data_IF_127204060578
#
_entry.id   IF_127204060578
#
_cell.length_a   1.000
_cell.length_b   1.000
_cell.length_c   1.000
_cell.angle_alpha   90.00
_cell.angle_beta   90.00
_cell.angle_gamma   90.00
#
_symmetry.space_group_name_H-M   'P 1'
#
loop_
_entity.id
_entity.type
_entity.pdbx_description
1 polymer ?
#
# COMPACT_ATOMS: atom_id res chain seq x y z
N UNK A 1 3.44 1.85 23.91
CA UNK A 1 3.10 0.49 22.96
C UNK A 1 2.51 -0.66 23.79
N UNK A 2 1.43 -0.76 22.77
CA UNK A 2 0.26 -2.08 22.96
C UNK A 2 1.03 -2.84 22.26
N UNK A 3 1.94 -3.93 23.06
CA UNK A 3 2.19 -4.92 22.69
C UNK A 3 0.88 -6.31 23.12
N UNK A 4 0.83 -6.98 21.80
CA UNK A 4 -0.28 -8.16 22.22
C UNK A 4 0.15 -9.13 22.98
N UNK A 5 0.09 -9.44 24.17
CA UNK A 5 0.21 -10.44 24.80
C UNK A 5 0.75 -11.81 24.30
N UNK A 6 1.54 -12.05 24.10
CA UNK A 6 2.05 -13.41 23.55
C UNK A 6 2.76 -13.27 22.18
N UNK A 7 2.84 -11.66 21.49
CA UNK A 7 3.72 -11.25 20.46
C UNK A 7 5.31 -11.44 20.35
N UNK A 8 6.13 -11.69 19.34
CA UNK A 8 7.02 -11.72 19.68
C UNK A 8 8.10 -10.72 17.80
N UNK A 9 8.80 -10.48 18.40
CA UNK A 9 9.31 -9.69 17.53
C UNK A 9 10.77 -10.89 17.19
N UNK A 10 10.54 -11.22 15.74
CA UNK A 10 11.70 -11.81 15.22
C UNK A 10 12.71 -10.77 14.18
N UNK A 11 13.87 -11.31 14.52
CA UNK A 11 14.89 -10.40 13.76
C UNK A 11 15.17 -11.35 12.54
N UNK A 12 15.44 -10.53 10.92
CA UNK A 12 16.03 -11.29 9.88
C UNK A 12 16.15 -10.25 9.13
N UNK A 13 17.18 -11.00 8.17
CA UNK A 13 17.65 -10.14 7.42
C UNK A 13 17.02 -10.64 6.15
N UNK A 14 16.77 -9.13 5.94
CA UNK A 14 15.31 -8.62 4.68
C UNK A 14 15.90 -8.74 3.25
N UNK A 15 16.94 -9.39 3.39
CA UNK A 15 17.62 -9.13 1.95
C UNK A 15 17.98 -10.98 1.90
N UNK A 16 18.28 -12.01 2.39
CA UNK A 16 18.75 -12.98 2.93
C UNK A 16 17.47 -14.03 2.94
N UNK A 17 16.64 -13.49 4.18
CA UNK A 17 15.99 -14.40 4.92
C UNK A 17 14.54 -14.41 4.13
N UNK A 18 13.50 -15.85 4.42
CA UNK A 18 12.46 -15.79 3.98
C UNK A 18 11.75 -15.42 4.86
N UNK A 19 11.24 -15.10 4.71
CA UNK A 19 9.74 -14.32 5.77
C UNK A 19 8.85 -15.47 6.58
N UNK A 20 8.06 -15.67 4.76
CA UNK A 20 6.90 -16.52 5.16
C UNK A 20 7.50 -17.80 6.20
N UNK A 21 8.83 -18.69 5.27
CA UNK A 21 9.07 -20.26 5.90
C UNK A 21 9.78 -19.59 7.42
N UNK A 22 9.98 -18.47 7.64
CA UNK A 22 10.33 -17.99 8.98
C UNK A 22 9.21 -18.29 9.82
N UNK A 23 8.24 -17.74 9.53
CA UNK A 23 7.20 -17.42 10.31
C UNK A 23 6.31 -18.76 10.14
N UNK A 24 5.94 -19.10 9.33
CA UNK A 24 6.08 -20.78 9.47
C UNK A 24 6.78 -21.91 10.19
N UNK A 25 7.97 -21.65 10.39
CA UNK A 25 8.31 -22.56 11.01
C UNK A 25 8.48 -22.20 12.79
N UNK A 26 8.49 -21.19 13.29
CA UNK A 26 7.76 -20.58 14.38
C UNK A 26 6.63 -21.09 14.27
N UNK A 27 5.67 -20.70 13.88
CA UNK A 27 4.26 -21.18 14.05
C UNK A 27 3.80 -22.78 14.30
N UNK A 28 4.95 -23.46 13.62
CA UNK A 28 4.68 -24.89 13.85
C UNK A 28 5.59 -24.97 15.15
N UNK A 29 6.36 -24.70 15.39
CA UNK A 29 7.05 -25.14 16.81
C UNK A 29 6.77 -24.59 17.99
N UNK A 30 5.98 -23.49 17.86
CA UNK A 30 5.56 -22.83 18.91
C UNK A 30 3.65 -23.54 19.14
N UNK A 31 3.37 -24.06 18.13
CA UNK A 31 2.13 -24.29 17.70
C UNK A 31 1.34 -23.05 18.10
N UNK A 32 1.54 -22.20 17.00
CA UNK A 32 0.71 -20.73 17.16
C UNK A 32 0.19 -20.61 15.47
N UNK A 33 -0.99 -19.83 15.43
CA UNK A 33 -1.51 -19.38 14.12
C UNK A 33 -0.68 -18.49 13.39
N UNK A 34 -0.60 -18.46 12.56
CA UNK A 34 0.28 -17.64 11.42
C UNK A 34 -0.79 -16.60 10.93
N UNK A 35 -1.45 -15.57 11.12
CA UNK A 35 -1.65 -14.18 10.80
C UNK A 35 -0.77 -13.96 9.11
N UNK A 36 -1.29 -14.40 8.19
CA UNK A 36 -0.41 -13.57 6.94
C UNK A 36 -0.90 -11.77 7.01
N UNK A 37 0.24 -11.00 6.55
CA UNK A 37 -0.10 -9.73 6.60
C UNK A 37 -1.34 -8.89 5.87
N UNK A 38 -1.34 -9.88 4.62
CA UNK A 38 -2.22 -9.42 3.49
C UNK A 38 -3.38 -10.06 3.10
N UNK A 39 -2.96 -11.62 2.73
CA UNK A 39 -3.84 -12.69 1.92
C UNK A 39 -4.46 -13.45 2.94
N UNK A 40 -5.08 -12.88 3.98
CA UNK A 40 -5.89 -13.62 5.01
C UNK A 40 -7.50 -12.73 5.25
N UNK A 41 -8.38 -13.53 4.80
CA UNK A 41 -9.74 -12.70 4.63
C UNK A 41 -9.60 -11.43 5.86
N UNK A 42 -9.49 -11.72 6.96
CA UNK A 42 -9.69 -11.14 8.20
C UNK A 42 -8.93 -9.99 8.08
N UNK A 43 -7.76 -10.23 8.19
CA UNK A 43 -6.86 -8.94 7.49
C UNK A 43 -7.77 -8.33 6.52
N UNK A 44 -7.87 -8.52 5.35
CA UNK A 44 -8.31 -7.56 4.47
C UNK A 44 -9.80 -7.12 5.02
N UNK A 45 -10.73 -7.65 5.32
CA UNK A 45 -11.59 -7.20 6.30
C UNK A 45 -11.44 -5.65 7.30
N UNK A 46 -10.51 -6.07 8.19
CA UNK A 46 -9.96 -5.19 8.89
C UNK A 46 -9.56 -4.05 8.31
N UNK A 47 -8.63 -4.16 7.21
CA UNK A 47 -8.16 -2.84 5.86
C UNK A 47 -9.31 -2.81 5.53
N UNK A 48 -10.21 -2.87 5.27
CA UNK A 48 -11.58 -2.12 4.43
C UNK A 48 -12.04 -1.14 5.76
N UNK A 49 -11.87 -1.37 6.89
CA UNK A 49 -12.57 -0.02 8.29
C UNK A 49 -12.19 1.32 7.65
N UNK A 50 -11.00 1.23 7.58
CA UNK A 50 -10.39 2.81 7.04
C UNK A 50 -11.42 3.48 6.40
N UNK A 51 -11.82 2.83 5.21
CA UNK A 51 -12.61 3.45 3.77
C UNK A 51 -13.89 3.71 4.63
N UNK A 52 -14.32 2.46 5.62
CA UNK A 52 -15.82 2.26 6.09
C UNK A 52 -15.93 3.44 6.83
N UNK A 53 -14.58 4.05 7.32
CA UNK A 53 -15.14 4.94 8.46
C UNK A 53 -15.21 6.84 7.55
N UNK A 54 -14.43 6.39 6.33
CA UNK A 54 -14.50 7.79 5.72
C UNK A 54 -15.66 8.26 4.93
N UNK A 55 -16.32 6.76 4.48
CA UNK A 55 -17.97 6.94 3.93
C UNK A 55 -18.43 7.12 4.92
N UNK A 56 -18.94 6.84 6.14
CA UNK A 56 -20.04 7.00 6.76
C UNK A 56 -19.81 8.13 7.51
N UNK A 57 -18.49 9.13 7.73
CA UNK A 57 -17.99 10.21 7.92
C UNK A 57 -18.49 11.27 7.12
N UNK A 58 -18.47 11.13 5.82
CA UNK A 58 -18.39 12.16 4.58
C UNK A 58 -19.18 11.95 3.78
N UNK A 59 -20.11 12.75 3.38
CA UNK A 59 -20.57 12.82 2.18
C UNK A 59 -20.62 13.17 1.14
N UNK A 60 -19.57 12.62 0.46
CA UNK A 60 -18.86 12.80 -0.65
C UNK A 60 -19.02 11.19 -1.59
N UNK A 61 -19.07 11.52 -2.46
CA UNK A 61 -18.94 10.46 -4.04
C UNK A 61 -17.72 10.77 -4.60
N UNK A 62 -16.75 9.73 -4.53
CA UNK A 62 -15.53 9.77 -5.28
C UNK A 62 -15.48 8.65 -6.66
N UNK A 63 -14.99 9.50 -7.30
CA UNK A 63 -14.94 9.69 -8.98
C UNK A 63 -13.78 8.01 -9.00
N UNK A 64 -12.77 8.15 -7.90
CA UNK A 64 -11.50 7.46 -8.45
C UNK A 64 -11.04 6.70 -6.63
N UNK A 65 -10.55 5.98 -6.28
CA UNK A 65 -9.86 5.92 -5.30
C UNK A 65 -8.17 5.16 -6.12
N UNK A 66 -6.95 5.62 -5.50
CA UNK A 66 -5.83 5.33 -5.15
C UNK A 66 -5.37 5.05 -4.12
N UNK A 67 -4.55 3.83 -3.97
CA UNK A 67 -4.28 3.27 -2.16
C UNK A 67 -3.34 2.69 -2.94
N UNK A 68 -2.39 2.79 -1.95
CA UNK A 68 -0.97 2.13 -1.82
C UNK A 68 -0.99 0.73 -2.06
N UNK A 69 -0.28 -0.25 -2.24
CA UNK A 69 -0.45 -1.52 -2.72
C UNK A 69 1.27 -2.03 -2.77
N UNK A 70 0.65 -3.45 -1.74
CA UNK A 70 2.16 -4.24 -2.14
C UNK A 70 1.45 -5.62 -2.31
N UNK A 71 0.82 -6.53 -0.91
CA UNK A 71 0.58 -7.47 -1.31
C UNK A 71 -0.84 -7.12 -1.49
N UNK A 72 -1.56 -6.22 -1.54
CA UNK A 72 -2.96 -5.80 -2.12
C UNK A 72 -4.03 -5.76 -1.05
N UNK A 73 -4.04 -6.21 0.37
CA UNK A 73 -5.00 -6.44 1.41
C UNK A 73 -5.60 -5.48 1.53
N UNK A 74 -5.08 -4.08 1.71
CA UNK A 74 -5.47 -2.65 1.74
C UNK A 74 -6.38 -2.81 0.84
N UNK A 75 -5.95 -2.57 -0.27
CA UNK A 75 -6.56 -2.24 -1.97
C UNK A 75 -7.75 -3.38 -2.30
N UNK A 76 -7.30 -4.04 -2.08
CA UNK A 76 -8.78 -5.25 -1.32
C UNK A 76 -10.10 -4.72 -0.62
N UNK A 77 -9.62 -4.58 0.66
CA UNK A 77 -10.59 -4.33 1.61
C UNK A 77 -10.98 -2.55 1.62
N UNK A 78 -10.44 -1.78 0.71
CA UNK A 78 -10.74 -0.66 0.32
C UNK A 78 -11.88 -0.61 -0.29
N UNK A 79 -11.62 -1.44 -1.53
CA UNK A 79 -12.34 -1.44 -2.74
C UNK A 79 -13.25 -2.46 -2.74
N UNK A 80 -13.74 -3.14 -1.47
CA UNK A 80 -15.00 -3.96 -1.25
C UNK A 80 -15.71 -2.82 -0.75
N UNK A 81 -15.57 -1.87 0.40
CA UNK A 81 -16.06 -0.98 1.10
C UNK A 81 -16.80 -0.04 -0.49
N UNK A 82 -15.99 0.43 -1.09
CA UNK A 82 -16.36 1.46 -2.02
C UNK A 82 -16.89 1.00 -3.12
N UNK A 83 -16.93 -0.15 -3.84
CA UNK A 83 -17.81 -1.05 -4.53
C UNK A 83 -19.27 -0.68 -3.78
N UNK A 84 -19.24 -1.09 -2.94
CA UNK A 84 -20.74 -1.66 -2.05
C UNK A 84 -21.17 -0.63 -2.01
N UNK A 85 -20.64 0.88 -1.42
CA UNK A 85 -21.54 1.90 -0.85
C UNK A 85 -21.21 3.17 -1.94
N UNK A 86 -20.32 3.56 -2.66
CA UNK A 86 -19.83 4.49 -3.53
C UNK A 86 -19.94 3.97 -4.78
N UNK A 87 -20.98 3.88 -5.48
CA UNK A 87 -21.27 3.29 -6.88
C UNK A 87 -20.43 4.09 -7.66
N UNK A 88 -20.06 3.32 -8.97
CA UNK A 88 -19.39 4.31 -9.85
C UNK A 88 -17.53 4.68 -9.50
N UNK A 89 -17.28 4.54 -8.30
CA UNK A 89 -15.61 4.74 -8.11
C UNK A 89 -14.69 3.72 -9.06
N UNK A 90 -14.04 4.36 -9.51
CA UNK A 90 -12.62 3.35 -10.12
C UNK A 90 -11.72 3.01 -8.75
N UNK A 91 -11.18 1.62 -9.02
CA UNK A 91 -10.29 1.05 -7.75
C UNK A 91 -9.18 1.42 -8.59
N UNK A 92 -8.15 1.67 -8.07
CA UNK A 92 -6.38 1.88 -8.38
C UNK A 92 -5.48 1.44 -7.33
N UNK A 93 -4.62 0.22 -7.66
CA UNK A 93 -3.49 0.36 -6.96
C UNK A 93 -2.36 1.34 -7.03
N UNK A 94 -1.42 1.70 -6.01
CA UNK A 94 -0.54 3.09 -6.20
C UNK A 94 0.87 1.85 -5.92
N UNK A 95 1.44 2.17 -6.80
CA UNK A 95 3.33 1.15 -6.73
C UNK A 95 4.33 1.52 -6.67
N UNK A 96 5.05 1.31 -6.58
CA UNK A 96 6.50 1.84 -7.02
C UNK A 96 7.10 1.01 -8.41
N UNK A 97 7.56 1.75 -9.37
CA UNK A 97 7.49 1.72 -10.71
C UNK A 97 8.73 0.43 -10.48
N UNK A 98 9.70 0.10 -10.29
CA UNK A 98 10.26 -1.17 -10.02
C UNK A 98 9.45 -2.20 -9.28
N UNK A 99 8.69 -1.67 -8.47
CA UNK A 99 7.83 -2.70 -8.00
C UNK A 99 6.06 -3.05 -8.14
N UNK A 100 6.48 -2.76 -9.69
CA UNK A 100 4.38 -2.35 -10.14
C UNK A 100 3.66 -4.24 -10.37
N UNK A 101 3.93 -5.14 -9.54
CA UNK A 101 3.30 -6.33 -9.87
C UNK A 101 1.85 -6.38 -10.05
N UNK A 102 1.29 -5.71 -9.28
CA UNK A 102 -0.37 -5.49 -9.27
C UNK A 102 -0.51 -4.95 -10.55
N UNK A 103 -0.02 -4.06 -11.29
CA UNK A 103 -0.35 -3.54 -12.29
C UNK A 103 0.29 -4.71 -13.09
N UNK A 104 1.16 -4.98 -13.52
CA UNK A 104 1.51 -5.66 -14.28
C UNK A 104 0.74 -7.37 -14.49
N UNK A 105 -0.11 -7.54 -13.11
CA UNK A 105 -0.85 -8.86 -12.83
C UNK A 105 -2.47 -8.66 -13.44
N UNK A 106 -2.80 -7.50 -13.44
CA UNK A 106 -3.90 -6.88 -13.84
C UNK A 106 -4.00 -6.96 -15.46
N UNK A 107 -3.03 -6.53 -16.18
CA UNK A 107 -2.80 -6.41 -17.40
C UNK A 107 -2.72 -7.57 -17.99
N UNK A 108 -2.17 -8.65 -17.20
CA UNK A 108 -1.86 -10.14 -17.39
C UNK A 108 -3.24 -11.04 -17.28
N UNK A 109 -4.26 -10.34 -16.38
CA UNK A 109 -5.30 -11.61 -15.81
C UNK A 109 -4.61 -12.71 -14.85
N UNK A 110 -3.79 -12.66 -14.40
CA UNK A 110 -2.19 -13.66 -14.28
C UNK A 110 -1.37 -12.58 -12.98
N UNK A 111 -1.18 -13.74 -11.74
CA UNK A 111 0.09 -13.14 -10.80
C UNK A 111 1.13 -13.16 -11.86
N UNK A 112 1.63 -11.34 -12.04
CA UNK A 112 3.11 -11.52 -12.33
C UNK A 112 4.07 -11.48 -11.09
N UNK A 113 5.08 -12.13 -10.79
CA UNK A 113 6.72 -11.85 -10.05
C UNK A 113 7.32 -10.89 -10.73
N UNK A 114 7.82 -9.65 -9.69
CA UNK A 114 9.10 -9.09 -10.24
C UNK A 114 10.08 -10.17 -9.98
N UNK A 115 10.83 -10.13 -10.95
CA UNK A 115 12.26 -10.94 -11.15
C UNK A 115 13.59 -10.14 -10.55
N UNK A 116 13.65 -9.04 -11.41
CA UNK A 116 14.46 -7.88 -11.24
C UNK A 116 14.08 -7.08 -10.00
N UNK A 117 14.51 -7.76 -8.96
CA UNK A 117 14.53 -6.81 -7.50
C UNK A 117 15.40 -5.55 -7.19
N UNK A 118 15.10 -4.13 -7.96
CA UNK A 118 15.52 -3.30 -7.71
C UNK A 118 15.29 -2.13 -6.39
N UNK A 119 15.79 -2.63 -5.08
CA UNK A 119 15.01 -1.56 -3.85
C UNK A 119 15.28 -0.07 -3.90
N UNK A 120 13.93 0.45 -3.91
CA UNK A 120 13.60 1.94 -3.92
C UNK A 120 13.72 2.38 -2.62
N UNK A 121 12.91 3.43 -2.21
CA UNK A 121 12.51 4.28 -1.41
C UNK A 121 11.23 4.34 -0.58
N UNK A 122 10.41 3.03 -1.46
CA UNK A 122 9.20 2.52 -0.97
C UNK A 122 9.16 1.09 -0.32
N UNK A 123 10.49 1.37 0.58
CA UNK A 123 10.44 -0.33 1.17
C UNK A 123 9.49 -1.40 1.91
N UNK A 124 7.98 -0.56 2.62
CA UNK A 124 6.88 -1.19 2.84
C UNK A 124 6.62 -1.72 1.60
N UNK A 125 6.73 -1.26 0.49
CA UNK A 125 5.76 -1.91 -0.62
C UNK A 125 6.38 -2.95 -1.73
N UNK A 126 7.79 -3.34 -1.43
CA UNK A 126 8.70 -4.25 -2.29
C UNK A 126 8.22 -5.79 -1.84
N UNK A 127 7.08 -6.05 -2.07
CA UNK A 127 6.52 -7.71 -1.82
C UNK A 127 6.94 -8.02 -3.64
N UNK A 128 7.36 -9.31 -4.25
CA UNK A 128 7.87 -9.35 -5.19
C UNK A 128 6.37 -10.14 -6.16
N UNK A 129 5.17 -10.15 -5.70
CA UNK A 129 4.44 -10.53 -6.18
C UNK A 129 2.79 -10.42 -5.36
N UNK A 130 1.31 -10.36 -5.88
CA UNK A 130 0.37 -10.35 -5.59
C UNK A 130 0.02 -11.39 -4.45
N UNK A 131 -0.70 -10.94 -3.30
CA UNK A 131 -1.98 -12.30 -2.51
C UNK A 131 -2.28 -12.93 -3.72
N UNK A 132 -2.72 -14.40 -3.48
CA UNK A 132 -3.34 -14.76 -3.90
C UNK A 132 -4.62 -14.70 -4.15
N UNK A 133 -5.38 -14.40 -2.38
CA UNK A 133 -6.74 -14.09 -2.03
C UNK A 133 -6.72 -12.48 -2.96
N UNK A 134 -5.91 -11.72 -2.23
CA UNK A 134 -5.80 -10.05 -2.19
C UNK A 134 -6.16 -9.57 -3.87
N UNK A 135 -5.12 -10.26 -4.62
CA UNK A 135 -5.35 -10.63 -6.42
C UNK A 135 -6.97 -11.00 -7.11
N UNK A 136 -7.85 -12.08 -6.44
CA UNK A 136 -8.72 -12.02 -7.16
C UNK A 136 -9.97 -11.34 -6.57
N UNK A 137 -9.86 -10.89 -5.30
CA UNK A 137 -10.48 -9.86 -4.99
C UNK A 137 -10.59 -8.58 -5.98
N UNK A 138 -9.66 -7.89 -5.91
CA UNK A 138 -8.89 -6.40 -6.49
C UNK A 138 -9.24 -7.06 -7.96
N UNK A 139 -8.91 -7.96 -8.47
CA UNK A 139 -9.25 -8.45 -9.82
C UNK A 139 -11.28 -8.68 -10.20
N UNK A 140 -11.75 -8.98 -9.55
CA UNK A 140 -13.05 -9.35 -9.53
C UNK A 140 -13.82 -7.52 -9.22
N UNK A 141 -12.90 -6.99 -8.79
CA UNK A 141 -13.57 -5.41 -8.33
C UNK A 141 -13.07 -4.64 -9.28
N UNK A 142 -12.30 -5.03 -10.86
CA UNK A 142 -12.08 -4.54 -11.52
C UNK A 142 -10.91 -3.30 -11.38
N UNK A 143 -10.39 -3.42 -10.51
CA UNK A 143 -9.05 -2.77 -10.19
C UNK A 143 -8.05 -2.59 -11.03
N UNK A 144 -7.53 -1.05 -11.32
CA UNK A 144 -6.33 -1.03 -12.14
C UNK A 144 -5.14 -0.93 -11.25
N UNK A 145 -3.89 -1.10 -11.91
CA UNK A 145 -2.76 -0.71 -11.43
C UNK A 145 -2.47 0.90 -11.75
N UNK A 146 -1.57 1.68 -11.20
CA UNK A 146 -1.22 2.71 -11.84
C UNK A 146 0.57 2.52 -10.97
N UNK A 147 1.50 3.02 -11.03
CA UNK A 147 2.69 3.01 -10.60
C UNK A 147 3.46 4.70 -10.62
N UNK A 148 4.48 4.67 -10.00
CA UNK A 148 5.29 6.29 -10.01
C UNK A 148 6.55 5.69 -9.94
N UNK A 149 7.16 6.41 -10.03
CA UNK A 149 8.74 6.87 -10.07
C UNK A 149 9.24 7.66 -8.11
N UNK A 150 10.23 7.96 -8.18
CA UNK A 150 11.10 7.76 -7.13
C UNK A 150 10.70 10.06 -6.76
N UNK A 151 10.94 10.42 -8.02
CA UNK A 151 10.83 12.01 -8.04
C UNK A 151 9.58 12.20 -7.52
N UNK A 152 8.35 11.64 -8.15
CA UNK A 152 6.87 11.99 -7.78
C UNK A 152 6.74 11.62 -6.27
N UNK A 153 7.00 10.73 -5.84
CA UNK A 153 6.90 10.22 -4.21
C UNK A 153 7.85 11.35 -3.78
N UNK A 154 9.03 11.85 -3.55
CA UNK A 154 9.23 12.93 -3.38
C UNK A 154 8.71 14.13 -3.33
N UNK A 155 7.96 14.19 -4.25
CA UNK A 155 7.32 15.79 -5.00
C UNK A 155 5.75 15.05 -3.66
N UNK A 156 5.40 14.08 -3.71
CA UNK A 156 4.17 14.06 -2.91
C UNK A 156 4.53 14.17 -1.32
N UNK A 157 5.74 13.80 -0.76
CA UNK A 157 5.99 13.83 0.50
C UNK A 157 5.99 15.17 1.11
N UNK A 158 7.26 15.90 0.10
CA UNK A 158 6.93 17.90 0.06
C UNK A 158 5.49 18.64 0.29
N UNK A 159 4.74 18.15 -0.74
CA UNK A 159 3.29 18.47 -0.75
C UNK A 159 3.04 18.46 0.66
N UNK A 160 3.16 17.36 1.11
CA UNK A 160 2.78 16.72 2.57
C UNK A 160 3.22 17.46 3.43
N UNK A 161 4.58 17.50 3.57
CA UNK A 161 5.17 18.22 4.78
C UNK A 161 5.00 19.56 4.61
N UNK A 162 4.56 20.50 3.38
CA UNK A 162 4.47 21.76 3.07
C UNK A 162 3.18 22.39 3.36
N UNK A 163 2.04 21.67 3.04
CA UNK A 163 0.72 22.10 2.71
C UNK A 163 -0.12 21.79 3.86
N UNK A 164 0.10 20.43 4.45
CA UNK A 164 -0.55 19.61 5.55
C UNK A 164 0.00 19.58 6.84
N UNK A 165 1.38 20.07 7.07
CA UNK A 165 2.27 19.82 7.77
C UNK A 165 2.29 18.16 8.78
N UNK A 166 2.26 17.70 7.47
CA UNK A 166 2.17 15.76 7.92
C UNK A 166 3.51 15.15 7.07
N UNK A 167 4.22 14.39 8.13
CA UNK A 167 5.40 13.68 8.07
C UNK A 167 5.13 11.77 7.23
N UNK A 168 5.01 11.77 6.18
CA UNK A 168 4.50 10.43 5.62
C UNK A 168 5.72 9.86 5.03
N UNK A 169 5.78 8.39 5.20
CA UNK A 169 6.69 7.49 4.52
C UNK A 169 6.56 7.76 3.26
N UNK A 170 7.69 7.17 2.45
CA UNK A 170 7.82 6.75 0.90
C UNK A 170 6.58 6.07 0.50
N UNK A 171 6.62 5.27 1.36
CA UNK A 171 5.05 3.91 0.89
C UNK A 171 3.87 4.39 1.09
N UNK A 172 3.39 5.70 2.15
CA UNK A 172 2.52 6.19 2.64
C UNK A 172 2.00 6.94 1.54
N UNK A 173 3.09 7.96 1.16
CA UNK A 173 2.75 9.10 0.05
C UNK A 173 2.37 8.44 -1.24
N UNK A 174 2.53 7.49 -1.60
CA UNK A 174 2.78 6.52 -2.96
C UNK A 174 1.23 6.89 -3.96
N UNK A 175 0.38 6.88 -2.97
CA UNK A 175 -0.80 7.51 -3.51
C UNK A 175 -1.56 8.83 -4.29
N UNK A 176 -0.38 9.51 -3.76
CA UNK A 176 -0.32 10.73 -4.18
C UNK A 176 0.78 11.36 -5.14
N UNK A 177 1.63 10.70 -5.31
CA UNK A 177 2.50 10.42 -6.22
C UNK A 177 1.95 9.78 -7.65
N UNK A 178 1.14 8.33 -7.68
CA UNK A 178 0.59 7.96 -8.46
C UNK A 178 -1.01 9.45 -8.50
N UNK A 179 -1.28 10.19 -8.36
CA UNK A 179 -1.86 11.30 -8.77
C UNK A 179 -1.36 12.12 -9.29
N UNK A 180 -0.12 12.73 -9.10
CA UNK A 180 0.63 13.54 -9.52
C UNK A 180 1.26 13.25 -10.68
N UNK A 181 1.64 11.90 -10.94
CA UNK A 181 2.25 11.41 -12.38
C UNK A 181 1.24 10.76 -13.38
N UNK A 182 0.15 10.84 -12.81
CA UNK A 182 -0.62 10.62 -13.96
C UNK A 182 -1.72 11.58 -13.63
N UNK A 183 -1.46 12.73 -13.98
CA UNK A 183 -2.33 14.05 -13.88
C UNK A 183 -3.48 13.82 -14.92
N UNK A 184 -3.54 13.09 -16.04
CA UNK A 184 -4.42 13.47 -17.37
C UNK A 184 -5.61 12.57 -16.71
N UNK A 185 -5.58 11.74 -16.05
CA UNK A 185 -6.58 10.32 -15.75
C UNK A 185 -7.34 10.85 -14.43
N UNK A 186 -6.76 11.67 -13.55
CA UNK A 186 -6.47 12.41 -12.34
C UNK A 186 -7.50 13.64 -12.07
N UNK A 187 -7.81 14.21 -13.14
CA UNK A 187 -7.78 16.57 -13.57
C UNK A 187 -9.95 16.05 -13.07
N UNK A 188 -9.87 16.65 -12.65
CA UNK A 188 -11.54 17.29 -12.10
C UNK A 188 -11.88 15.93 -11.32
N UNK A 189 -10.93 15.41 -10.95
CA UNK A 189 -11.87 14.10 -10.47
C UNK A 189 -12.21 14.14 -8.10
N UNK A 190 -12.71 13.82 -7.97
CA UNK A 190 -12.79 13.41 -6.49
C UNK A 190 -11.82 12.28 -6.23
N UNK A 191 -10.77 12.09 -5.61
CA UNK A 191 -10.25 10.71 -5.54
C UNK A 191 -9.65 10.86 -4.08
N UNK A 192 -9.94 9.52 -3.71
CA UNK A 192 -9.76 9.03 -2.38
C UNK A 192 -8.55 8.40 -2.55
N UNK A 193 -7.05 8.76 -1.06
CA UNK A 193 -6.30 7.70 -1.14
C UNK A 193 -6.03 7.96 0.76
N UNK A 194 -5.37 6.93 0.94
CA UNK A 194 -4.65 6.81 2.25
C UNK A 194 -3.29 7.07 2.41
N UNK A 195 -3.03 7.77 2.94
CA UNK A 195 -2.10 7.96 3.82
C UNK A 195 -1.57 6.85 5.28
N UNK A 196 -1.22 5.70 4.39
CA UNK A 196 -1.13 4.36 5.39
C UNK A 196 0.01 4.65 6.21
N UNK A 197 1.17 5.27 6.33
CA UNK A 197 2.57 5.58 7.34
C UNK A 197 3.24 6.55 7.17
N UNK A 198 3.77 6.94 8.28
CA UNK A 198 4.77 7.79 8.93
C UNK A 198 5.91 7.02 9.31
N UNK A 199 6.18 5.77 9.39
CA UNK A 199 7.22 5.64 10.44
C UNK A 199 8.71 5.68 9.46
N UNK A 200 9.13 6.97 9.70
CA UNK A 200 10.57 7.45 8.82
C UNK A 200 11.59 7.70 9.86
N UNK A 201 12.90 7.21 9.80
CA UNK A 201 13.89 8.09 9.92
C UNK A 201 13.74 9.30 9.96
N UNK A 202 14.33 10.01 10.97
CA UNK A 202 13.89 11.59 10.59
C UNK A 202 15.01 12.32 9.64
N UNK A 203 16.52 11.83 10.19
CA UNK A 203 17.68 12.27 9.13
C UNK A 203 17.38 11.87 7.76
N UNK A 204 16.83 10.35 7.17
CA UNK A 204 16.25 9.70 5.91
C UNK A 204 15.35 10.70 5.36
N UNK A 205 13.87 11.00 6.27
CA UNK A 205 13.47 11.84 5.95
C UNK A 205 13.50 13.92 5.28
N UNK A 206 14.75 13.80 6.22
CA UNK A 206 15.37 15.26 5.77
C UNK A 206 16.01 14.93 4.49
N UNK A 207 16.81 13.74 4.31
CA UNK A 207 17.69 13.41 3.04
C UNK A 207 16.68 13.45 1.62
N UNK A 208 15.86 12.86 1.79
CA UNK A 208 14.96 12.66 0.81
C UNK A 208 14.65 13.63 0.59
N UNK A 209 13.96 14.58 1.05
CA UNK A 209 13.70 16.26 0.93
C UNK A 209 14.10 17.17 0.59
N UNK A 210 15.45 17.32 0.91
CA UNK A 210 16.76 17.93 0.28
C UNK A 210 16.52 18.82 1.63
N UNK A 211 16.32 18.52 3.11
CA UNK A 211 16.56 19.33 3.98
C UNK A 211 17.49 19.14 4.80
N UNK A 212 18.32 20.81 5.04
CA UNK A 212 19.39 20.41 5.76
C UNK A 212 19.35 20.69 7.38
N UNK A 213 19.86 20.12 8.28
CA UNK A 213 19.61 20.24 9.38
C UNK A 213 20.42 21.60 10.11
N UNK A 214 19.37 22.09 10.66
CA UNK A 214 19.85 23.52 11.07
C UNK A 214 20.34 23.43 12.72
#
# INVERSE_FOLDING_TARGET
>A
RSCLVGSEMCIRDRYKDDREKIGLNIAKREKRKLIKPFDDLHVIYGQGTAALEVVNEIDTKFDMSIVCCSGGGLAAGTGIVLKNIVHNCQLYTAEPKNWNDHEKSFIQEDIVSIQDKKYGICDALENPKPGEITFKINLALETKGLSADDKYIIEAMKILYDEFDLIVEPSGAIGLACILQNREICQNKKIFTILSGGNIDANRYNELLGIEDG
#
